data_IF_071211517647
#
_entry.id   IF_071211517647
#
_cell.length_a   1.000
_cell.length_b   1.000
_cell.length_c   1.000
_cell.angle_alpha   90.00
_cell.angle_beta   90.00
_cell.angle_gamma   90.00
#
_symmetry.space_group_name_H-M   'P 1'
#
loop_
_entity.id
_entity.type
_entity.pdbx_description
1 polymer ?
#
# COMPACT_ATOMS: atom_id res chain seq x y z
N UNK A 1 6.56 -5.15 -0.26
CA UNK A 1 6.10 -4.41 -0.18
C UNK A 1 4.17 -4.29 -0.10
N UNK A 2 3.93 -3.61 0.98
CA UNK A 2 2.10 -3.79 1.19
C UNK A 2 2.15 -2.54 0.94
N UNK A 3 0.79 -2.34 0.70
CA UNK A 3 0.46 -0.89 0.65
C UNK A 3 -1.14 -0.92 1.18
N UNK A 4 -1.82 -0.57 2.05
CA UNK A 4 -3.08 -0.24 2.50
C UNK A 4 -3.36 1.01 2.30
N UNK A 5 -5.37 1.03 2.08
CA UNK A 5 -5.94 2.49 1.96
C UNK A 5 -6.62 2.63 3.39
N UNK A 6 -6.87 3.99 3.75
CA UNK A 6 -7.50 4.15 4.98
C UNK A 6 -8.87 4.09 5.13
N UNK A 7 -9.52 4.13 3.47
CA UNK A 7 -11.18 3.81 4.09
C UNK A 7 -11.30 2.67 3.15
N UNK A 8 -10.48 1.32 3.45
CA UNK A 8 -10.52 0.13 2.99
C UNK A 8 -10.99 -1.00 3.77
N UNK A 9 -12.26 -1.40 3.58
CA UNK A 9 -12.21 -2.56 4.59
C UNK A 9 -11.43 -3.78 4.98
N UNK A 10 -10.31 -3.95 3.97
CA UNK A 10 -9.59 -5.00 3.47
C UNK A 10 -7.81 -4.29 4.44
N UNK A 11 -7.78 -2.84 4.93
CA UNK A 11 -6.87 -2.54 5.47
C UNK A 11 -6.37 -3.18 6.41
N UNK A 12 -7.15 -3.60 7.41
CA UNK A 12 -7.05 -4.89 8.99
C UNK A 12 -6.01 -5.78 8.33
N UNK A 13 -6.28 -6.74 7.41
CA UNK A 13 -5.87 -8.01 6.67
C UNK A 13 -5.02 -7.60 6.03
N UNK A 14 -4.89 -6.01 5.51
CA UNK A 14 -3.21 -6.14 4.40
C UNK A 14 -2.76 -6.06 5.45
N UNK A 15 -2.29 -5.43 6.71
CA UNK A 15 -1.75 -4.73 7.77
C UNK A 15 -1.54 -6.18 8.68
N UNK A 16 -2.36 -7.27 8.90
CA UNK A 16 -1.87 -7.79 9.58
C UNK A 16 -1.09 -9.26 8.47
N UNK A 17 -1.56 -9.42 7.25
CA UNK A 17 -0.20 -9.67 6.47
C UNK A 17 0.85 -9.28 6.69
N UNK A 18 1.21 -7.86 6.65
CA UNK A 18 2.68 -7.55 7.32
C UNK A 18 3.52 -8.34 8.19
N UNK A 19 2.21 -8.11 9.16
CA UNK A 19 2.83 -8.82 10.59
C UNK A 19 3.34 -9.78 10.34
N UNK A 20 2.70 -11.06 9.95
CA UNK A 20 2.73 -11.98 9.59
C UNK A 20 4.28 -12.73 8.86
N UNK A 21 3.84 -12.12 8.03
CA UNK A 21 5.67 -12.21 6.80
C UNK A 21 6.42 -11.54 7.47
N UNK A 22 6.33 -10.41 8.28
CA UNK A 22 7.88 -10.05 9.36
C UNK A 22 8.19 -11.21 10.29
N UNK A 23 7.06 -11.80 10.83
CA UNK A 23 7.08 -12.79 12.12
C UNK A 23 7.95 -13.88 11.65
N UNK A 24 7.70 -14.00 9.91
CA UNK A 24 8.20 -15.39 9.46
C UNK A 24 9.94 -15.00 8.73
N UNK A 25 10.24 -13.83 9.34
CA UNK A 25 11.52 -13.03 8.54
C UNK A 25 11.40 -12.50 7.36
N UNK A 26 10.65 -12.54 6.41
CA UNK A 26 10.38 -12.08 5.60
C UNK A 26 10.42 -10.46 5.62
N UNK A 27 11.48 -10.17 4.75
CA UNK A 27 11.69 -8.68 4.41
C UNK A 27 10.85 -7.62 3.61
N UNK A 28 9.84 -7.42 4.36
CA UNK A 28 9.17 -6.76 3.42
C UNK A 28 8.72 -5.39 4.60
N UNK A 29 8.08 -4.18 4.04
CA UNK A 29 7.36 -3.28 4.24
C UNK A 29 5.83 -2.73 4.28
N UNK A 30 5.35 -2.15 5.14
CA UNK A 30 3.56 -1.60 4.53
C UNK A 30 3.90 -0.07 5.05
N UNK A 31 2.56 0.59 4.06
CA UNK A 31 2.17 1.58 3.92
C UNK A 31 1.15 1.90 4.13
N UNK A 32 0.37 2.75 4.79
CA UNK A 32 -1.11 2.94 4.84
C UNK A 32 -1.30 4.34 4.26
N UNK A 33 -1.89 4.07 3.47
CA UNK A 33 -2.40 5.93 2.53
C UNK A 33 -4.08 5.97 2.76
N UNK A 34 -3.56 7.77 3.32
CA UNK A 34 -4.53 7.92 3.94
C UNK A 34 -5.84 8.95 3.45
N UNK A 35 -6.80 9.57 3.50
CA UNK A 35 -7.93 9.89 2.53
C UNK A 35 -8.05 9.02 1.33
N UNK A 36 -7.88 7.76 1.21
CA UNK A 36 -8.06 7.04 -0.19
C UNK A 36 -8.97 5.94 0.40
N UNK A 37 -9.77 5.23 -0.53
CA UNK A 37 -10.25 4.04 -0.96
C UNK A 37 -9.93 2.81 -1.04
N UNK A 38 -10.39 1.73 -1.22
CA UNK A 38 -10.33 0.47 -1.82
C UNK A 38 -9.97 0.95 -3.51
N UNK A 39 -9.03 0.42 -3.97
CA UNK A 39 -8.94 0.49 -5.15
C UNK A 39 -8.42 1.74 -6.46
N UNK A 40 -7.55 2.51 -5.45
CA UNK A 40 -7.35 4.23 -5.48
C UNK A 40 -6.10 3.97 -6.12
N UNK A 41 -5.26 2.92 -6.07
CA UNK A 41 -3.95 2.86 -6.93
C UNK A 41 -4.40 3.09 -8.72
N UNK A 42 -5.53 2.36 -8.91
CA UNK A 42 -6.22 2.87 -10.39
C UNK A 42 -5.96 3.90 -11.20
N UNK A 43 -6.67 5.18 -10.18
CA UNK A 43 -7.37 5.92 -9.96
C UNK A 43 -5.72 7.58 -10.69
N UNK A 44 -4.53 6.64 -10.81
CA UNK A 44 -3.31 7.92 -10.99
C UNK A 44 -3.72 9.16 -12.19
N UNK A 45 -4.84 8.84 -13.25
CA UNK A 45 -5.03 10.29 -13.81
C UNK A 45 -5.77 10.89 -13.39
N UNK A 46 -6.54 11.03 -12.02
CA UNK A 46 -6.88 11.90 -11.53
C UNK A 46 -6.99 12.21 -9.90
N UNK A 47 -6.46 11.16 -9.60
CA UNK A 47 -5.77 11.13 -7.79
C UNK A 47 -4.19 11.77 -7.95
N UNK A 48 -4.16 12.71 -6.72
CA UNK A 48 -2.79 13.44 -6.91
C UNK A 48 -2.27 12.00 -5.73
N UNK A 49 -2.89 11.46 -4.58
CA UNK A 49 -2.74 10.05 -3.75
C UNK A 49 -2.39 8.69 -4.44
N UNK A 50 -2.93 8.36 -5.50
CA UNK A 50 -3.08 7.50 -6.77
C UNK A 50 -1.29 7.38 -7.29
N UNK A 51 -1.30 8.82 -7.99
CA UNK A 51 0.12 8.98 -8.60
C UNK A 51 1.22 9.05 -7.58
N UNK A 52 1.39 9.61 -6.12
CA UNK A 52 2.17 9.83 -5.37
C UNK A 52 2.42 7.89 -5.13
N UNK A 53 1.61 7.26 -4.85
CA UNK A 53 1.49 5.56 -4.44
C UNK A 53 2.34 5.10 -5.51
N UNK A 54 1.86 4.98 -6.84
CA UNK A 54 2.42 4.71 -7.90
C UNK A 54 4.19 5.21 -8.45
N UNK A 55 4.18 6.71 -8.25
CA UNK A 55 5.86 7.01 -7.70
C UNK A 55 6.69 5.99 -6.96
N UNK A 56 6.06 6.09 -5.72
CA UNK A 56 6.92 5.41 -4.54
C UNK A 56 7.19 3.79 -4.91
N UNK A 57 5.66 3.14 -5.39
CA UNK A 57 5.99 1.72 -5.66
C UNK A 57 6.76 1.38 -6.74
N UNK A 58 7.16 2.18 -7.65
CA UNK A 58 7.85 2.22 -8.80
C UNK A 58 9.31 2.21 -8.29
N UNK A 59 9.63 3.44 -7.33
CA UNK A 59 10.72 3.59 -6.78
C UNK A 59 11.62 2.06 -5.94
N UNK A 60 10.32 1.59 -5.35
CA UNK A 60 10.61 0.31 -4.78
C UNK A 60 11.24 -0.60 -5.43
N UNK A 61 10.02 -0.59 -6.14
CA UNK A 61 10.26 -1.87 -7.17
C UNK A 61 11.75 -1.94 -7.78
N UNK A 62 12.14 -0.77 -8.42
CA UNK A 62 13.58 -0.51 -9.04
C UNK A 62 14.36 -0.65 -8.33
N UNK A 63 15.00 -0.97 -7.00
CA UNK A 63 15.80 -0.93 -6.22
C UNK A 63 16.27 -2.74 -5.95
#
# INVERSE_FOLDING_TARGET
>A
HIITAEYDPLCDEGEALYHRMTGQGVQCTCQRYLGVIHGFFQLGGISEAARSALRDVAWRAGR
#
